data_IF_474558887602
#
_entry.id   IF_474558887602
#
_cell.length_a   1.000
_cell.length_b   1.000
_cell.length_c   1.000
_cell.angle_alpha   90.00
_cell.angle_beta   90.00
_cell.angle_gamma   90.00
#
_symmetry.space_group_name_H-M   'P 1'
#
loop_
_entity.id
_entity.type
_entity.pdbx_description
1 polymer ?
#
# COMPACT_ATOMS: atom_id res chain seq x y z
N UNK A 1 9.66 -23.41 4.59
CA UNK A 1 10.13 -21.40 4.68
C UNK A 1 9.74 -21.47 5.56
N UNK A 2 10.12 -19.85 6.47
CA UNK A 2 9.71 -19.48 7.41
C UNK A 2 9.26 -17.71 6.89
N UNK A 3 8.42 -17.78 6.43
CA UNK A 3 7.67 -16.44 5.97
C UNK A 3 7.41 -15.10 7.13
N UNK A 4 7.23 -14.29 7.41
CA UNK A 4 7.18 -13.39 8.41
C UNK A 4 7.54 -12.27 8.39
N UNK A 5 7.37 -11.60 8.84
CA UNK A 5 8.06 -10.05 9.62
C UNK A 5 8.41 -9.81 10.70
N UNK A 6 9.70 -9.31 10.75
CA UNK A 6 10.52 -9.72 11.63
C UNK A 6 10.72 -7.86 12.28
N UNK A 7 10.07 -8.11 13.53
CA UNK A 7 10.06 -6.74 14.35
C UNK A 7 11.40 -6.55 15.07
N UNK A 8 12.75 -5.57 14.89
CA UNK A 8 13.59 -5.58 15.89
C UNK A 8 13.11 -4.16 16.38
N UNK A 9 13.59 -4.01 17.86
CA UNK A 9 13.64 -3.10 18.52
C UNK A 9 14.98 -1.90 17.81
N UNK A 10 14.50 -0.67 17.43
CA UNK A 10 15.55 0.35 17.07
C UNK A 10 15.60 1.03 18.33
N UNK A 11 16.94 0.73 19.45
CA UNK A 11 17.13 1.99 20.43
C UNK A 11 17.37 3.15 20.27
N UNK A 12 18.21 3.47 18.71
CA UNK A 12 18.29 4.64 18.15
C UNK A 12 17.83 5.46 17.11
N UNK A 13 16.48 4.56 17.15
CA UNK A 13 15.61 5.36 16.08
C UNK A 13 14.43 6.06 16.74
N UNK A 14 13.56 7.29 16.60
CA UNK A 14 12.55 7.65 16.87
C UNK A 14 11.63 6.73 16.37
N UNK A 15 10.61 5.84 16.94
CA UNK A 15 9.76 4.82 15.81
C UNK A 15 8.92 5.88 15.27
N UNK A 16 8.67 6.22 14.46
CA UNK A 16 7.84 6.91 13.49
C UNK A 16 6.91 6.41 12.28
N UNK A 17 5.97 6.54 12.21
CA UNK A 17 4.63 6.06 11.61
C UNK A 17 4.70 6.84 9.82
N UNK A 18 5.31 6.00 8.84
CA UNK A 18 5.55 6.36 7.73
C UNK A 18 4.47 5.53 7.06
N UNK A 19 4.08 6.40 6.04
CA UNK A 19 2.67 5.76 5.21
C UNK A 19 3.26 5.87 3.46
N UNK A 20 2.82 5.17 2.53
CA UNK A 20 2.53 5.23 1.21
C UNK A 20 1.22 4.95 1.06
N UNK A 21 0.60 5.50 -0.20
CA UNK A 21 -0.64 5.15 -1.01
C UNK A 21 0.10 5.47 -2.43
N UNK A 22 -0.98 4.37 -3.27
CA UNK A 22 -0.66 4.13 -4.62
C UNK A 22 -1.50 3.67 -5.23
N UNK A 23 -2.08 3.98 -6.35
CA UNK A 23 -3.28 3.70 -7.08
C UNK A 23 -2.69 3.55 -8.40
N UNK A 24 -2.58 2.55 -9.80
CA UNK A 24 -2.79 2.58 -10.84
C UNK A 24 -3.97 2.92 -11.81
N UNK A 25 -3.69 3.60 -12.68
CA UNK A 25 -5.04 4.21 -13.55
C UNK A 25 -5.30 3.11 -14.63
N UNK A 26 -6.43 2.47 -15.02
CA UNK A 26 -7.04 1.34 -15.51
C UNK A 26 -5.93 0.11 -16.01
N UNK A 27 -5.26 -0.06 -14.63
CA UNK A 27 -4.35 -1.18 -14.84
C UNK A 27 -4.63 -2.63 -15.03
N UNK A 28 -5.89 -3.06 -14.49
CA UNK A 28 -6.55 -4.47 -15.46
C UNK A 28 -7.20 -4.17 -16.67
N UNK A 29 -6.36 -5.17 -17.23
CA UNK A 29 -6.63 -5.04 -18.83
C UNK A 29 -7.77 -5.75 -18.90
N UNK A 30 -9.22 -6.36 -18.24
CA UNK A 30 -10.09 -7.02 -18.45
C UNK A 30 -11.34 -5.80 -18.37
N UNK A 31 -11.33 -4.99 -17.24
CA UNK A 31 -12.46 -4.51 -16.94
C UNK A 31 -11.60 -2.52 -16.65
N UNK A 32 -10.66 -2.66 -16.88
CA UNK A 32 -9.90 -0.55 -16.86
C UNK A 32 -10.20 -0.35 -15.50
N UNK A 33 -9.74 -1.06 -14.35
CA UNK A 33 -10.43 -0.95 -12.89
C UNK A 33 -9.06 -0.69 -12.73
N UNK A 34 -9.06 0.07 -11.78
CA UNK A 34 -7.68 0.76 -11.02
C UNK A 34 -7.69 -0.14 -10.00
N UNK A 35 -6.17 -0.29 -8.77
CA UNK A 35 -5.90 -1.15 -8.01
C UNK A 35 -5.07 0.36 -7.15
N UNK A 36 -6.05 0.48 -5.99
CA UNK A 36 -5.62 1.45 -4.91
C UNK A 36 -4.81 0.26 -3.77
N UNK A 37 -4.15 1.12 -3.55
CA UNK A 37 -3.40 0.03 -2.51
C UNK A 37 -2.95 0.83 -1.31
N UNK A 38 -2.32 0.75 -0.35
CA UNK A 38 -1.32 1.70 0.84
C UNK A 38 -0.91 0.42 1.63
N UNK A 39 0.46 0.91 2.35
CA UNK A 39 1.36 0.51 3.09
C UNK A 39 2.10 1.21 4.42
N UNK A 40 1.69 0.66 5.65
CA UNK A 40 2.19 1.99 7.00
C UNK A 40 2.86 1.15 7.35
N UNK A 41 4.01 1.24 7.41
CA UNK A 41 5.49 1.10 8.33
C UNK A 41 5.21 1.54 9.69
N UNK A 42 6.00 0.90 10.88
CA UNK A 42 6.44 1.26 11.66
C UNK A 42 7.64 0.84 12.26
N UNK A 43 8.73 1.45 12.63
CA UNK A 43 10.01 0.94 12.89
C UNK A 43 10.40 0.07 11.73
N UNK A 44 10.83 -1.09 11.88
CA UNK A 44 11.69 -2.15 10.80
C UNK A 44 10.42 -2.59 10.60
N UNK A 45 9.22 -2.86 10.40
CA UNK A 45 8.07 -3.33 9.87
C UNK A 45 6.89 -2.97 9.34
N UNK A 46 5.94 -3.38 8.59
CA UNK A 46 4.76 -2.95 7.79
C UNK A 46 3.79 -3.73 8.57
N UNK A 47 3.32 -2.52 9.38
CA UNK A 47 1.95 -2.87 10.86
C UNK A 47 0.45 -2.95 9.84
N UNK A 48 0.40 -2.43 8.74
CA UNK A 48 -1.01 -2.02 7.71
C UNK A 48 -0.72 -2.47 6.72
N UNK A 49 -1.12 -2.75 5.79
CA UNK A 49 -1.32 -2.65 4.17
C UNK A 49 -3.08 -3.29 3.10
N UNK A 50 -2.79 -2.77 2.61
CA UNK A 50 -4.38 -3.18 1.67
C UNK A 50 -3.88 -2.98 0.57
N UNK A 51 -4.54 -3.93 -0.42
CA UNK A 51 -4.88 -3.77 -1.89
C UNK A 51 -5.99 -3.99 -2.46
N UNK A 52 -6.59 -3.48 -3.23
CA UNK A 52 -8.42 -3.23 -3.34
C UNK A 52 -8.40 -2.77 -4.65
N UNK A 53 -9.22 -3.70 -5.98
CA UNK A 53 -9.79 -3.15 -7.03
C UNK A 53 -10.79 -2.38 -6.99
N UNK A 54 -11.06 -0.80 -7.69
CA UNK A 54 -11.80 0.04 -7.47
C UNK A 54 -12.85 -0.93 -7.69
N UNK A 55 -13.85 -0.52 -7.76
CA UNK A 55 -15.55 -0.32 -7.80
C UNK A 55 -16.20 -0.37 -9.21
N UNK A 56 -15.50 1.00 -9.37
CA UNK A 56 -15.34 2.02 -10.88
C UNK A 56 -14.13 1.76 -11.57
N UNK A 57 -14.21 2.27 -13.32
CA UNK A 57 -13.66 2.60 -14.26
C UNK A 57 -13.40 4.20 -13.78
N UNK A 58 -11.92 4.20 -13.40
CA UNK A 58 -11.96 5.70 -13.18
C UNK A 58 -11.21 6.24 -14.62
N UNK A 59 -11.52 7.86 -14.83
CA UNK A 59 -11.11 8.22 -15.96
C UNK A 59 -10.05 9.61 -16.20
N UNK A 60 -9.47 9.24 -14.85
CA UNK A 60 -7.59 9.75 -14.88
C UNK A 60 -6.93 9.17 -13.55
N UNK A 61 -5.93 9.32 -13.71
CA UNK A 61 -5.20 8.94 -12.15
C UNK A 61 -5.24 9.60 -11.25
N UNK A 62 -6.21 10.92 -11.29
CA UNK A 62 -6.43 11.55 -10.16
C UNK A 62 -7.41 11.06 -9.23
N UNK A 63 -8.90 10.94 -10.30
CA UNK A 63 -9.65 10.01 -9.88
C UNK A 63 -9.31 8.96 -9.10
N UNK A 64 -8.68 7.87 -9.51
CA UNK A 64 -7.91 6.68 -9.24
C UNK A 64 -6.80 6.69 -7.98
N UNK A 65 -6.50 7.97 -7.43
CA UNK A 65 -6.14 8.08 -5.97
C UNK A 65 -7.04 8.29 -5.16
#
# INVERSE_FOLDING_TARGET
>A
MSYGILYKRNTEENVTLVGWTNSDYAGDHDDRRSTSGYVFSMGTGVVSWSSKKQPIVTLSTTEAE
#
